data_IF_823531764641
#
_entry.id   IF_823531764641
#
_cell.length_a   1.000
_cell.length_b   1.000
_cell.length_c   1.000
_cell.angle_alpha   90.00
_cell.angle_beta   90.00
_cell.angle_gamma   90.00
#
_symmetry.space_group_name_H-M   'P 1'
#
loop_
_entity.id
_entity.type
_entity.pdbx_description
1 polymer ?
#
# COMPACT_ATOMS: atom_id res chain seq x y z
N UNK A 1 26.29 -13.41 6.61
CA UNK A 1 26.85 -11.53 6.44
C UNK A 1 26.75 -10.83 7.50
N UNK A 2 27.87 -10.91 8.04
CA UNK A 2 28.70 -10.31 9.19
C UNK A 2 27.81 -8.76 8.85
N UNK A 3 26.75 -8.35 9.65
CA UNK A 3 25.84 -7.11 9.29
C UNK A 3 26.35 -5.35 10.36
N UNK A 4 27.89 -5.08 9.69
CA UNK A 4 28.04 -3.96 10.42
C UNK A 4 27.31 -2.86 10.50
N UNK A 5 27.48 -2.38 11.94
CA UNK A 5 26.04 -1.25 11.84
C UNK A 5 26.80 0.17 11.02
N UNK A 6 25.63 0.73 10.84
CA UNK A 6 26.33 1.68 9.52
C UNK A 6 25.20 3.30 10.52
N UNK A 7 26.49 4.26 10.92
CA UNK A 7 25.57 5.34 12.20
C UNK A 7 25.05 6.62 11.11
N UNK A 8 23.79 6.78 11.15
CA UNK A 8 23.66 8.29 10.09
C UNK A 8 23.31 9.17 11.76
N UNK A 9 23.78 10.37 11.70
CA UNK A 9 23.66 11.51 11.52
C UNK A 9 21.98 12.03 11.38
N UNK A 10 21.77 13.65 12.28
CA UNK A 10 20.22 13.76 12.00
C UNK A 10 20.39 15.16 13.07
N UNK A 11 20.90 16.08 12.03
CA UNK A 11 20.16 17.66 13.44
C UNK A 11 18.76 18.11 13.93
N UNK A 12 18.32 17.99 14.96
CA UNK A 12 17.08 18.49 15.31
C UNK A 12 17.84 19.86 15.87
N UNK A 13 16.45 20.65 15.88
CA UNK A 13 15.95 21.82 16.73
C UNK A 13 16.25 21.51 18.02
N UNK A 14 16.36 22.70 18.85
CA UNK A 14 15.97 22.27 19.89
C UNK A 14 14.96 21.88 20.93
N UNK A 15 13.65 22.43 20.48
CA UNK A 15 12.36 22.05 20.84
C UNK A 15 12.16 20.35 20.12
N UNK A 16 12.66 20.14 19.38
CA UNK A 16 12.50 18.87 18.76
C UNK A 16 13.23 17.53 19.33
N UNK A 17 14.92 17.98 20.17
CA UNK A 17 15.53 17.10 20.39
C UNK A 17 14.73 17.66 22.14
N UNK A 18 14.28 18.40 22.68
CA UNK A 18 14.08 18.33 24.11
C UNK A 18 12.50 17.42 24.13
N UNK A 19 11.61 17.11 23.23
CA UNK A 19 10.41 16.34 22.74
C UNK A 19 11.17 15.02 22.67
N UNK A 20 12.10 14.77 22.26
CA UNK A 20 12.66 13.22 22.08
C UNK A 20 13.03 12.80 23.11
N UNK A 21 13.88 13.93 24.08
CA UNK A 21 14.41 13.17 25.32
C UNK A 21 12.99 12.60 26.62
N UNK A 22 12.39 13.52 26.10
CA UNK A 22 10.91 13.72 27.22
C UNK A 22 10.07 12.26 26.15
N UNK A 23 9.72 12.19 25.62
CA UNK A 23 9.12 10.80 24.75
C UNK A 23 10.19 9.83 25.22
N UNK A 24 11.61 9.62 25.46
CA UNK A 24 12.71 8.74 25.32
C UNK A 24 12.79 8.21 27.47
N UNK A 25 12.36 8.92 27.95
CA UNK A 25 12.55 9.05 29.34
C UNK A 25 10.80 8.66 29.92
N UNK A 26 9.94 9.11 29.26
CA UNK A 26 8.87 8.36 29.27
C UNK A 26 8.00 6.99 29.00
N UNK A 27 9.05 6.56 28.15
CA UNK A 27 9.13 5.34 27.80
C UNK A 27 9.81 4.09 27.86
N UNK A 28 10.55 4.99 29.08
CA UNK A 28 12.15 4.15 29.37
C UNK A 28 13.01 3.45 28.37
N UNK A 29 13.05 3.95 27.33
CA UNK A 29 13.96 3.90 26.06
C UNK A 29 14.89 5.19 25.85
N UNK A 30 16.14 4.48 25.06
CA UNK A 30 17.20 5.66 24.74
C UNK A 30 17.02 6.26 23.22
N UNK A 31 17.18 7.60 23.30
CA UNK A 31 16.64 8.20 22.51
C UNK A 31 17.24 7.70 21.01
N UNK A 32 18.37 6.70 21.18
CA UNK A 32 19.19 6.30 19.64
C UNK A 32 18.11 5.26 19.28
N UNK A 33 17.18 4.27 20.51
CA UNK A 33 16.28 3.07 20.04
C UNK A 33 15.28 3.90 20.00
N UNK A 34 14.57 4.71 19.93
CA UNK A 34 13.10 5.52 19.60
C UNK A 34 13.35 6.26 18.10
N UNK A 35 14.51 7.11 18.17
CA UNK A 35 15.00 7.58 16.82
C UNK A 35 15.12 6.06 15.61
N UNK A 36 15.66 4.77 15.90
CA UNK A 36 15.44 3.55 14.97
C UNK A 36 14.29 2.95 14.84
N UNK A 37 13.83 3.03 15.68
CA UNK A 37 12.40 2.47 15.48
C UNK A 37 11.84 3.23 14.82
N UNK A 38 11.53 4.61 14.93
CA UNK A 38 10.59 5.74 13.81
C UNK A 38 11.33 5.62 12.41
N UNK A 39 12.39 5.89 12.51
CA UNK A 39 12.97 5.46 11.07
C UNK A 39 12.72 3.79 10.23
N UNK A 40 12.91 3.10 11.03
CA UNK A 40 12.05 1.57 10.20
C UNK A 40 11.09 2.12 10.27
N UNK A 41 9.94 2.25 11.04
CA UNK A 41 8.62 2.39 11.09
C UNK A 41 8.28 3.11 9.90
N UNK A 42 9.24 4.54 9.51
CA UNK A 42 8.91 5.53 8.01
C UNK A 42 9.14 4.50 6.95
N UNK A 43 10.14 4.12 7.14
CA UNK A 43 11.11 3.35 6.08
C UNK A 43 9.61 2.17 5.58
N UNK A 44 9.33 1.58 6.31
CA UNK A 44 8.07 0.81 5.93
C UNK A 44 6.66 1.26 5.43
N UNK A 45 6.28 2.23 6.10
CA UNK A 45 5.31 3.14 5.64
C UNK A 45 5.49 3.38 4.42
N UNK A 46 7.00 4.17 4.10
CA UNK A 46 7.01 4.73 2.58
C UNK A 46 7.14 3.40 1.35
N UNK A 47 7.17 2.16 1.96
CA UNK A 47 7.24 1.49 1.05
C UNK A 47 5.67 0.87 1.15
N UNK A 48 4.83 0.81 1.54
CA UNK A 48 3.92 0.18 1.29
C UNK A 48 3.09 1.30 0.54
N UNK A 49 3.19 2.74 1.08
CA UNK A 49 2.72 3.64 0.16
C UNK A 49 3.02 3.48 -1.06
N UNK A 50 4.39 3.57 -1.50
CA UNK A 50 5.03 3.17 -2.69
C UNK A 50 4.19 2.09 -3.46
N UNK A 51 4.02 1.03 -2.88
CA UNK A 51 3.56 -0.28 -3.65
C UNK A 51 2.17 -0.18 -4.06
N UNK A 52 1.21 0.45 -2.98
CA UNK A 52 -0.06 0.97 -3.17
C UNK A 52 -0.15 1.91 -4.64
N UNK A 53 0.69 2.97 -4.87
CA UNK A 53 0.86 4.08 -5.85
C UNK A 53 1.19 3.26 -6.96
N UNK A 54 1.64 2.07 -7.22
CA UNK A 54 2.10 1.49 -7.90
C UNK A 54 0.73 0.42 -8.68
N UNK A 55 0.63 -0.32 -7.35
CA UNK A 55 -0.70 -1.22 -7.61
C UNK A 55 -2.10 -0.22 -8.52
N UNK A 56 -1.99 1.21 -7.82
CA UNK A 56 -3.32 1.81 -8.43
C UNK A 56 -3.06 2.65 -9.83
N UNK A 57 -1.84 2.82 -10.24
CA UNK A 57 -1.45 2.69 -11.49
C UNK A 57 -1.47 1.71 -12.45
N UNK A 58 -1.77 0.31 -12.30
CA UNK A 58 -1.40 -0.82 -12.64
C UNK A 58 -0.15 -0.86 -12.99
N UNK A 59 0.71 -0.45 -12.83
CA UNK A 59 2.45 -1.16 -12.94
C UNK A 59 2.28 -2.47 -12.19
N UNK A 60 2.11 -2.81 -11.17
CA UNK A 60 2.13 -3.74 -10.15
C UNK A 60 0.41 -4.58 -9.86
N UNK A 61 0.27 -5.82 -10.15
CA UNK A 61 -1.27 -7.06 -9.41
C UNK A 61 -0.87 -6.63 -7.58
N UNK A 62 -1.47 -7.28 -7.55
CA UNK A 62 -1.57 -7.31 -5.34
C UNK A 62 -0.31 -7.69 -5.05
N UNK A 63 0.11 -9.26 -6.10
CA UNK A 63 1.17 -10.16 -6.05
C UNK A 63 2.58 -8.93 -5.72
N UNK A 64 2.62 -8.39 -6.64
CA UNK A 64 3.90 -7.56 -7.00
C UNK A 64 3.84 -6.35 -6.12
N UNK A 65 2.88 -5.94 -5.87
CA UNK A 65 2.12 -5.10 -4.66
C UNK A 65 2.80 -5.10 -3.37
N UNK A 66 2.66 -6.56 -2.82
CA UNK A 66 3.22 -7.05 -1.39
C UNK A 66 4.49 -7.24 -1.33
N UNK A 67 5.06 -7.70 -2.51
CA UNK A 67 6.42 -8.14 -2.88
C UNK A 67 7.28 -6.76 -3.02
N UNK A 68 6.83 -5.56 -2.97
CA UNK A 68 7.25 -4.10 -3.63
C UNK A 68 7.21 -3.78 -1.84
N UNK A 69 6.18 -3.85 -1.31
CA UNK A 69 6.11 -3.30 0.01
C UNK A 69 6.62 -4.36 1.22
N UNK A 70 7.30 -5.51 0.92
CA UNK A 70 8.25 -6.58 1.60
C UNK A 70 7.40 -7.13 2.49
N UNK A 71 6.18 -7.23 2.40
CA UNK A 71 4.95 -7.53 3.21
C UNK A 71 4.30 -9.02 2.58
N UNK A 72 3.15 -9.56 3.39
CA UNK A 72 2.47 -10.94 2.70
C UNK A 72 1.78 -10.59 1.81
N UNK A 73 1.18 -10.99 1.19
CA UNK A 73 -0.21 -11.49 0.37
C UNK A 73 -1.25 -10.49 1.04
N UNK A 74 -1.79 -11.24 2.21
CA UNK A 74 -2.54 -10.51 3.13
C UNK A 74 -2.86 -9.74 4.06
N UNK A 75 -1.87 -9.01 3.88
CA UNK A 75 -1.25 -8.16 4.68
C UNK A 75 -1.51 -6.88 3.53
N UNK A 76 -0.72 -6.53 2.42
CA UNK A 76 -1.03 -5.80 1.72
C UNK A 76 -2.25 -5.99 0.91
N UNK A 77 -3.28 -6.99 0.61
CA UNK A 77 -4.71 -6.72 0.46
C UNK A 77 -5.55 -5.91 1.54
N UNK A 78 -5.02 -6.12 2.35
CA UNK A 78 -6.01 -5.14 4.24
C UNK A 78 -5.77 -3.81 3.87
N UNK A 79 -4.32 -3.31 3.33
CA UNK A 79 -3.84 -2.38 3.12
C UNK A 79 -4.76 -1.76 2.23
N UNK A 80 -4.56 -2.23 0.85
CA UNK A 80 -5.52 -1.82 -0.05
C UNK A 80 -6.90 -1.42 -0.04
N UNK A 81 -7.26 -2.27 0.95
CA UNK A 81 -8.87 -2.39 1.33
C UNK A 81 -9.02 -1.23 2.07
N UNK A 82 -8.30 -0.99 3.16
CA UNK A 82 -8.41 -0.10 4.55
C UNK A 82 -7.97 1.50 3.52
N UNK A 83 -7.25 2.00 2.20
CA UNK A 83 -7.14 2.85 1.55
C UNK A 83 -8.38 3.36 0.97
N UNK A 84 -9.64 1.80 0.98
CA UNK A 84 -10.78 2.41 0.03
C UNK A 84 -10.36 2.03 -1.44
N UNK A 85 -9.33 1.26 -1.87
CA UNK A 85 -8.57 0.66 -2.79
C UNK A 85 -9.81 -0.18 -4.28
N UNK A 86 -10.55 0.30 -5.33
CA UNK A 86 -11.30 -1.02 -5.77
C UNK A 86 -10.26 -1.84 -6.09
N UNK A 87 -10.52 -3.14 -5.44
CA UNK A 87 -10.42 -4.56 -5.83
C UNK A 87 -10.84 -4.77 -6.79
N UNK A 88 -9.97 -5.43 -8.13
CA UNK A 88 -11.30 -6.09 -8.82
C UNK A 88 -10.38 -7.36 -9.45
N UNK A 89 -10.64 -8.27 -8.24
CA UNK A 89 -10.08 -9.49 -8.19
C UNK A 89 -10.73 -10.51 -9.07
N UNK A 90 -11.66 -10.36 -9.66
CA UNK A 90 -13.10 -11.16 -9.87
C UNK A 90 -12.70 -11.17 -11.17
N UNK A 91 -12.61 -12.46 -12.15
CA UNK A 91 -12.35 -12.92 -13.50
C UNK A 91 -13.92 -13.04 -14.15
N UNK A 92 -14.69 -13.48 -13.47
CA UNK A 92 -15.96 -13.21 -13.33
C UNK A 92 -16.95 -11.98 -13.85
N UNK A 93 -16.10 -11.01 -12.50
CA UNK A 93 -16.97 -10.38 -12.76
C UNK A 93 -17.70 -9.31 -14.24
N UNK A 94 -16.76 -8.99 -15.66
CA UNK A 94 -17.92 -8.84 -16.40
C UNK A 94 -18.54 -9.71 -16.94
N UNK A 95 -18.38 -11.41 -16.54
CA UNK A 95 -20.06 -12.12 -16.78
C UNK A 95 -20.93 -11.92 -16.03
N UNK A 96 -20.51 -11.43 -14.46
CA UNK A 96 -21.78 -11.43 -14.01
C UNK A 96 -22.99 -10.28 -14.43
N UNK A 97 -21.51 -9.09 -14.62
CA UNK A 97 -22.37 -7.97 -15.13
C UNK A 97 -23.01 -7.97 -16.14
N UNK A 98 -22.59 -9.13 -17.08
CA UNK A 98 -23.19 -8.95 -18.42
C UNK A 98 -24.30 -10.01 -17.91
N UNK A 99 -24.52 -11.04 -17.19
CA UNK A 99 -25.69 -11.45 -16.64
C UNK A 99 -26.76 -10.76 -16.25
N UNK A 100 -25.95 -9.51 -15.32
CA UNK A 100 -27.12 -8.63 -14.91
C UNK A 100 -27.78 -7.47 -16.25
N UNK A 101 -26.98 -7.02 -17.09
CA UNK A 101 -27.28 -6.26 -18.18
C UNK A 101 -28.39 -6.82 -19.34
N UNK A 102 -28.56 -8.49 -19.49
CA UNK A 102 -29.43 -8.82 -19.73
C UNK A 102 -30.49 -9.11 -19.20
N UNK A 103 -30.62 -9.60 -17.74
CA UNK A 103 -31.99 -9.83 -17.07
C UNK A 103 -32.41 -8.18 -16.91
N UNK A 104 -31.61 -6.97 -16.48
CA UNK A 104 -32.76 -5.80 -16.95
C UNK A 104 -32.92 -5.46 -18.30
N UNK A 105 -32.30 -5.89 -19.32
CA UNK A 105 -32.53 -5.55 -20.60
C UNK A 105 -31.64 -4.05 -21.01
N UNK A 106 -31.11 -3.77 -19.98
CA UNK A 106 -30.09 -2.30 -20.11
C UNK A 106 -28.85 -2.33 -21.51
N UNK A 107 -29.37 -1.34 -21.94
CA UNK A 107 -28.49 -1.18 -22.93
C UNK A 107 -27.28 -0.16 -22.80
N UNK A 108 -27.17 0.50 -21.78
CA UNK A 108 -26.13 1.37 -21.61
C UNK A 108 -25.10 0.57 -20.76
N UNK A 109 -25.13 -0.46 -19.99
CA UNK A 109 -24.91 -1.26 -19.23
C UNK A 109 -23.91 -2.17 -20.37
N UNK A 110 -24.16 -2.63 -21.15
CA UNK A 110 -24.30 -3.81 -22.28
C UNK A 110 -23.12 -2.59 -22.91
N UNK A 111 -22.88 -1.60 -23.57
CA UNK A 111 -22.22 -0.99 -24.39
C UNK A 111 -20.80 -0.59 -22.79
N UNK A 112 -21.28 -0.38 -22.11
CA UNK A 112 -20.23 -0.34 -21.21
C UNK A 112 -18.94 -1.65 -20.89
N UNK A 113 -19.81 -2.67 -21.18
CA UNK A 113 -19.06 -3.83 -20.65
C UNK A 113 -18.06 -4.25 -21.94
N UNK A 114 -18.88 -3.88 -23.26
CA UNK A 114 -17.85 -4.04 -24.47
C UNK A 114 -17.00 -3.03 -24.27
N UNK A 115 -17.15 -2.15 -24.08
CA UNK A 115 -15.91 -0.94 -23.97
C UNK A 115 -14.82 -1.50 -23.36
N UNK A 116 -15.22 -1.79 -22.27
CA UNK A 116 -14.17 -2.86 -21.03
C UNK A 116 -13.32 -3.83 -21.72
N UNK A 117 -14.32 -4.70 -22.49
CA UNK A 117 -13.28 -5.91 -22.79
C UNK A 117 -12.59 -5.20 -23.90
N UNK A 118 -12.95 -4.38 -25.07
CA UNK A 118 -11.91 -3.87 -26.27
C UNK A 118 -10.54 -3.44 -25.76
N UNK A 119 -10.47 -2.80 -24.14
CA UNK A 119 -9.50 -2.06 -24.09
C UNK A 119 -8.77 -3.28 -22.59
N UNK A 120 -9.22 -4.52 -23.18
CA UNK A 120 -8.62 -5.45 -21.79
C UNK A 120 -7.83 -6.19 -22.89
N UNK A 121 -8.08 -6.31 -24.35
CA UNK A 121 -7.57 -6.87 -25.61
C UNK A 121 -6.63 -6.41 -26.49
N UNK A 122 -5.86 -5.35 -26.00
CA UNK A 122 -4.63 -4.97 -26.41
C UNK A 122 -4.08 -4.22 -25.75
#
# INVERSE_FOLDING_TARGET
MSTTPVTKSVRLAPDEAEELARIARQTAATESALMKKWVLEGLRAQKLERAIQAYMRREVDLRGGAALAGVSYNRFLREVQAHHIVILEDSTFLDRLYELAETFENPQLQEAIRKVEAASSG
#
